data_IF_089495604251
#
_entry.id   IF_089495604251
#
_cell.length_a   1.000
_cell.length_b   1.000
_cell.length_c   1.000
_cell.angle_alpha   90.00
_cell.angle_beta   90.00
_cell.angle_gamma   90.00
#
_symmetry.space_group_name_H-M   'P 1'
#
loop_
_entity.id
_entity.type
_entity.pdbx_description
1 polymer ?
#
# COMPACT_ATOMS: atom_id res chain seq x y z
N UNK A 1 23.88 -29.90 10.01
CA UNK A 1 23.25 -29.38 11.19
C UNK A 1 22.22 -30.01 11.91
N UNK A 2 22.25 -29.53 13.39
CA UNK A 2 21.16 -30.57 14.20
C UNK A 2 19.97 -29.52 13.75
N UNK A 3 18.52 -30.46 13.35
CA UNK A 3 17.25 -30.12 13.45
C UNK A 3 16.88 -29.44 14.47
N UNK A 4 16.59 -28.38 15.21
CA UNK A 4 15.60 -27.92 16.14
C UNK A 4 14.63 -27.20 16.14
N UNK A 5 14.03 -27.40 16.99
CA UNK A 5 12.74 -27.00 17.04
C UNK A 5 12.84 -25.08 17.34
N UNK A 6 11.50 -24.33 17.04
CA UNK A 6 11.37 -22.96 16.80
C UNK A 6 11.21 -23.02 18.85
N UNK A 7 11.85 -23.20 19.40
CA UNK A 7 11.20 -22.92 21.30
C UNK A 7 10.90 -21.90 21.66
N UNK A 8 9.82 -22.00 22.08
CA UNK A 8 9.20 -20.20 22.56
C UNK A 8 7.87 -19.85 21.29
N UNK A 9 7.79 -20.87 20.40
CA UNK A 9 7.29 -20.36 19.27
C UNK A 9 5.56 -20.64 18.97
N UNK A 10 5.18 -21.20 19.83
CA UNK A 10 3.76 -21.66 20.15
C UNK A 10 3.66 -20.94 20.78
N UNK A 11 3.93 -20.31 22.02
CA UNK A 11 3.33 -18.95 22.92
C UNK A 11 3.43 -18.09 22.17
N UNK A 12 4.05 -17.46 21.41
CA UNK A 12 4.08 -16.29 20.47
C UNK A 12 3.42 -16.37 19.54
N UNK A 13 2.75 -17.37 18.65
CA UNK A 13 1.91 -17.65 17.75
C UNK A 13 0.92 -17.62 18.40
N UNK A 14 0.40 -18.01 19.51
CA UNK A 14 -1.03 -17.58 20.65
C UNK A 14 -1.30 -16.76 21.37
N UNK A 15 -0.11 -15.74 21.64
CA UNK A 15 -0.08 -14.28 21.46
C UNK A 15 -0.20 -13.31 20.83
N UNK A 16 -0.50 -14.14 18.91
CA UNK A 16 -0.52 -13.50 18.29
C UNK A 16 0.72 -12.43 17.41
N UNK A 17 2.24 -13.05 18.15
CA UNK A 17 3.42 -12.35 17.41
C UNK A 17 3.33 -13.21 16.36
N UNK A 18 4.47 -12.08 15.10
CA UNK A 18 4.55 -13.00 14.32
C UNK A 18 6.10 -13.92 14.47
N UNK A 19 5.82 -15.07 14.07
CA UNK A 19 7.35 -16.40 14.18
C UNK A 19 7.63 -16.69 12.69
N UNK A 20 9.01 -15.92 11.94
CA UNK A 20 9.24 -16.67 10.73
C UNK A 20 9.82 -18.06 10.77
N UNK A 21 9.01 -18.62 9.95
CA UNK A 21 9.05 -20.05 9.42
C UNK A 21 9.09 -21.24 11.02
N UNK A 22 8.83 -20.74 11.64
CA UNK A 22 8.48 -22.24 13.13
C UNK A 22 9.03 -23.16 12.55
N UNK A 23 9.41 -24.16 13.00
CA UNK A 23 10.04 -25.75 13.47
C UNK A 23 9.12 -25.87 14.18
N UNK A 24 7.89 -26.56 14.27
CA UNK A 24 7.56 -27.36 14.90
C UNK A 24 7.15 -28.48 14.89
N UNK A 25 6.94 -29.35 15.97
CA UNK A 25 5.92 -30.95 16.04
C UNK A 25 4.89 -31.51 16.02
N UNK A 26 4.41 -32.17 15.27
CA UNK A 26 2.87 -32.49 15.03
C UNK A 26 2.58 -33.43 16.10
N UNK A 27 1.97 -32.73 17.22
CA UNK A 27 1.10 -33.98 18.32
C UNK A 27 0.15 -34.64 18.22
N UNK A 28 -0.47 -34.10 17.21
CA UNK A 28 -1.76 -35.00 16.37
C UNK A 28 -2.76 -34.47 16.11
N UNK A 29 -3.85 -34.56 15.43
CA UNK A 29 -5.21 -34.02 14.57
C UNK A 29 -5.86 -34.48 14.19
N UNK A 30 -7.43 -33.21 14.70
CA UNK A 30 -9.06 -33.79 14.57
C UNK A 30 -9.22 -33.21 13.33
N UNK A 31 -10.26 -33.95 13.02
CA UNK A 31 -11.22 -33.72 12.12
C UNK A 31 -12.27 -32.53 12.83
N UNK A 32 -12.52 -31.36 12.14
CA UNK A 32 -13.40 -30.16 12.45
C UNK A 32 -14.40 -30.43 11.70
N UNK A 33 -15.73 -30.28 11.76
CA UNK A 33 -17.07 -30.22 11.19
C UNK A 33 -17.40 -28.80 10.84
N UNK A 34 -17.28 -28.10 10.25
CA UNK A 34 -17.38 -26.48 9.95
C UNK A 34 -19.16 -26.74 8.73
N UNK A 35 -19.10 -27.55 8.16
CA UNK A 35 -20.16 -27.59 6.75
C UNK A 35 -19.86 -29.22 6.20
N UNK A 36 -21.41 -29.42 5.66
CA UNK A 36 -21.25 -30.76 5.64
C UNK A 36 -20.57 -31.37 4.61
N UNK A 37 -19.97 -30.42 3.54
CA UNK A 37 -18.75 -30.85 2.74
C UNK A 37 -17.80 -30.76 2.61
N UNK A 38 -16.98 -30.17 3.76
CA UNK A 38 -15.48 -29.43 3.76
C UNK A 38 -15.05 -30.17 5.33
N UNK A 39 -14.04 -30.98 5.07
CA UNK A 39 -13.36 -31.58 6.33
C UNK A 39 -12.25 -30.64 6.54
N UNK A 40 -12.16 -29.91 7.51
CA UNK A 40 -11.18 -29.52 8.23
C UNK A 40 -10.45 -30.30 9.23
N UNK A 41 -8.97 -29.92 9.13
CA UNK A 41 -8.25 -30.54 10.29
C UNK A 41 -7.50 -29.77 11.42
N UNK A 42 -8.00 -29.41 12.50
CA UNK A 42 -7.31 -28.85 13.74
C UNK A 42 -6.09 -29.85 14.67
N UNK A 43 -4.64 -29.05 14.33
CA UNK A 43 -3.43 -30.00 14.54
C UNK A 43 -3.36 -29.03 15.86
N UNK A 44 -2.78 -30.08 16.92
CA UNK A 44 -2.06 -29.64 18.26
C UNK A 44 -0.49 -29.87 17.59
N UNK A 45 -0.03 -28.91 17.87
CA UNK A 45 1.61 -28.35 17.51
C UNK A 45 2.49 -28.05 18.47
N UNK A 46 3.73 -28.74 18.53
CA UNK A 46 4.53 -28.42 19.67
C UNK A 46 5.92 -27.86 18.92
N UNK A 47 6.70 -26.85 19.75
CA UNK A 47 7.41 -26.09 19.84
C UNK A 47 9.11 -26.95 20.72
N UNK A 48 8.62 -28.28 21.91
CA UNK A 48 9.73 -28.73 22.42
C UNK A 48 9.48 -28.30 23.87
N UNK A 49 8.83 -27.19 24.30
CA UNK A 49 9.01 -26.52 25.43
C UNK A 49 7.02 -26.15 26.08
N UNK A 50 6.46 -26.23 24.73
CA UNK A 50 4.38 -25.77 24.69
C UNK A 50 4.50 -26.76 23.62
N UNK A 51 2.59 -26.88 23.75
CA UNK A 51 1.93 -27.18 22.90
C UNK A 51 0.63 -26.83 22.64
N UNK A 52 -0.16 -26.64 21.81
CA UNK A 52 -1.54 -25.89 21.49
C UNK A 52 -2.01 -27.05 20.39
N UNK A 53 -3.37 -26.78 20.59
CA UNK A 53 -4.23 -27.28 19.38
C UNK A 53 -4.91 -26.08 18.54
N UNK A 54 -4.93 -24.93 18.23
CA UNK A 54 -5.54 -23.67 17.72
C UNK A 54 -4.90 -23.30 16.39
N UNK A 55 -4.53 -24.69 15.51
CA UNK A 55 -3.57 -24.89 14.44
C UNK A 55 -4.84 -25.31 13.39
N UNK A 56 -5.00 -24.98 12.55
CA UNK A 56 -5.86 -25.33 11.37
C UNK A 56 -5.12 -25.35 9.80
N UNK A 57 -5.64 -26.62 9.57
CA UNK A 57 -4.78 -27.03 8.16
C UNK A 57 -5.71 -26.42 7.21
N UNK A 58 -5.15 -25.60 6.18
CA UNK A 58 -6.05 -25.21 5.18
C UNK A 58 -6.66 -26.05 3.94
N UNK A 59 -7.87 -26.31 3.33
CA UNK A 59 -8.29 -27.49 2.61
C UNK A 59 -7.45 -27.96 1.55
N UNK A 60 -6.75 -26.77 0.83
CA UNK A 60 -5.83 -27.37 -0.16
C UNK A 60 -4.19 -28.30 -0.02
N UNK A 61 -4.28 -28.29 1.86
CA UNK A 61 -3.32 -29.32 2.66
C UNK A 61 -3.21 -30.25 3.09
N UNK A 62 -5.23 -30.71 2.85
CA UNK A 62 -5.93 -31.69 3.74
C UNK A 62 -5.15 -33.16 3.20
N UNK A 63 -4.88 -33.16 1.79
CA UNK A 63 -4.13 -34.50 0.98
C UNK A 63 -3.00 -34.79 1.89
N UNK A 64 -2.44 -34.01 3.13
CA UNK A 64 -1.16 -34.40 3.52
C UNK A 64 -1.22 -35.46 4.72
N UNK A 65 -2.53 -35.35 4.99
CA UNK A 65 -2.96 -35.84 6.39
C UNK A 65 -4.06 -37.09 5.47
N UNK A 66 -4.83 -37.26 4.36
CA UNK A 66 -5.39 -38.39 3.70
C UNK A 66 -4.62 -39.21 3.39
N UNK A 67 -2.98 -38.51 2.54
CA UNK A 67 -1.84 -39.59 1.89
C UNK A 67 -1.38 -39.79 2.99
N UNK A 68 -1.60 -39.74 4.37
CA UNK A 68 -0.55 -39.85 5.46
C UNK A 68 0.77 -39.85 5.19
N UNK A 69 1.25 -38.77 4.86
CA UNK A 69 2.36 -38.06 4.40
C UNK A 69 2.81 -37.04 5.89
N UNK A 70 1.95 -36.83 6.68
CA UNK A 70 2.31 -36.26 8.02
C UNK A 70 1.31 -37.39 8.88
N UNK A 71 2.31 -37.42 10.16
CA UNK A 71 1.83 -38.46 10.86
C UNK A 71 2.39 -38.23 12.33
N UNK A 72 1.79 -38.55 13.43
CA UNK A 72 2.45 -38.39 14.96
C UNK A 72 4.24 -37.90 14.93
N UNK A 73 4.28 -36.65 15.29
CA UNK A 73 5.83 -37.24 15.93
C UNK A 73 6.55 -36.52 14.33
N UNK A 74 5.84 -35.76 13.35
CA UNK A 74 6.49 -35.65 12.29
C UNK A 74 6.88 -34.19 12.59
N UNK A 75 8.07 -33.82 12.51
CA UNK A 75 8.35 -32.32 12.54
C UNK A 75 8.36 -31.57 11.29
N UNK A 76 7.85 -30.61 11.19
CA UNK A 76 7.51 -30.10 9.73
C UNK A 76 7.66 -28.34 10.85
N UNK A 77 8.26 -27.75 9.04
CA UNK A 77 7.91 -26.20 9.24
C UNK A 77 6.53 -25.21 8.76
N UNK A 78 6.51 -24.39 9.37
CA UNK A 78 5.02 -23.94 8.77
C UNK A 78 5.57 -22.35 7.84
N UNK A 79 5.78 -22.97 6.93
CA UNK A 79 6.43 -21.80 5.86
C UNK A 79 5.33 -20.52 5.60
N UNK A 80 3.61 -20.62 5.59
CA UNK A 80 3.28 -19.79 5.44
C UNK A 80 1.94 -19.98 5.98
N UNK A 81 0.96 -18.77 7.02
CA UNK A 81 0.17 -18.83 7.53
C UNK A 81 -0.65 -17.65 8.20
N UNK A 82 -1.39 -17.89 7.91
CA UNK A 82 -2.60 -16.47 8.39
C UNK A 82 -3.16 -16.83 10.15
N UNK A 83 -3.82 -15.71 10.75
CA UNK A 83 -4.45 -15.88 12.09
C UNK A 83 -5.72 -15.00 10.94
N UNK A 84 -6.66 -16.02 11.94
CA UNK A 84 -8.66 -16.19 11.61
C UNK A 84 -9.11 -15.50 12.81
N UNK A 85 -10.20 -14.56 12.62
CA UNK A 85 -10.50 -14.22 14.17
C UNK A 85 -11.63 -15.41 14.69
N UNK A 86 -11.33 -16.47 15.54
CA UNK A 86 -11.67 -17.52 16.41
C UNK A 86 -12.85 -16.45 16.89
N UNK A 87 -14.34 -17.70 17.07
CA UNK A 87 -15.26 -17.02 17.76
C UNK A 87 -15.69 -17.84 19.44
N UNK A 88 -14.38 -18.38 19.67
CA UNK A 88 -14.42 -18.96 21.37
C UNK A 88 -14.03 -17.51 22.52
N UNK A 89 -15.00 -17.77 23.27
CA UNK A 89 -15.06 -17.05 24.37
C UNK A 89 -14.29 -17.68 26.04
N UNK A 90 -13.85 -18.96 25.59
CA UNK A 90 -13.12 -19.30 26.71
C UNK A 90 -11.99 -18.90 27.10
N UNK A 91 -12.04 -19.02 28.44
CA UNK A 91 -10.51 -18.65 29.25
C UNK A 91 -9.05 -18.76 28.50
N UNK A 92 -8.78 -20.00 28.12
CA UNK A 92 -7.87 -20.71 28.07
C UNK A 92 -7.66 -20.92 26.03
N UNK A 93 -8.19 -20.42 25.51
CA UNK A 93 -8.61 -20.21 23.83
C UNK A 93 -7.89 -18.95 23.24
N UNK A 94 -7.12 -18.96 22.52
CA UNK A 94 -6.15 -17.54 22.07
C UNK A 94 -7.95 -16.99 21.05
N UNK A 95 -8.02 -15.66 21.09
CA UNK A 95 -9.22 -15.22 20.14
C UNK A 95 -9.16 -15.04 18.51
N UNK A 96 -8.26 -16.03 18.08
CA UNK A 96 -7.94 -16.31 17.15
C UNK A 96 -7.24 -17.87 16.51
N UNK A 97 -7.66 -18.16 15.81
CA UNK A 97 -6.90 -19.24 14.55
C UNK A 97 -6.07 -19.00 13.56
N UNK A 98 -4.78 -19.84 14.03
CA UNK A 98 -4.02 -19.87 13.13
C UNK A 98 -4.25 -20.97 11.90
N UNK A 99 -4.21 -19.91 10.83
CA UNK A 99 -4.83 -21.32 9.64
C UNK A 99 -3.48 -21.54 8.85
N UNK A 100 -2.60 -22.74 8.69
CA UNK A 100 -1.81 -22.92 8.15
C UNK A 100 -2.10 -23.42 6.21
N UNK A 101 -0.98 -22.41 5.76
CA UNK A 101 -1.20 -22.14 4.02
C UNK A 101 -0.41 -22.71 3.39
N UNK A 102 0.87 -23.21 4.39
CA UNK A 102 1.94 -24.42 3.72
C UNK A 102 2.75 -24.43 4.38
N UNK A 103 3.10 -25.59 4.41
CA UNK A 103 4.15 -26.43 5.59
C UNK A 103 5.04 -26.97 4.69
N UNK A 104 6.38 -27.77 4.78
CA UNK A 104 7.77 -28.17 4.48
C UNK A 104 7.56 -29.38 5.78
N UNK A 105 7.27 -30.59 4.76
CA UNK A 105 7.66 -31.50 5.87
C UNK A 105 9.29 -31.91 6.09
N UNK A 106 10.30 -31.99 7.21
CA UNK A 106 11.41 -31.54 6.84
C UNK A 106 11.53 -33.05 7.39
N UNK A 107 10.89 -34.16 8.62
CA UNK A 107 11.73 -35.27 8.92
C UNK A 107 10.55 -35.74 9.91
N UNK A 108 10.67 -37.26 9.98
CA UNK A 108 9.78 -37.54 11.48
C UNK A 108 10.84 -38.46 12.52
N UNK A 109 10.23 -38.32 13.51
CA UNK A 109 11.11 -38.22 14.57
C UNK A 109 10.48 -38.82 15.98
N UNK A 110 10.66 -38.96 17.01
CA UNK A 110 10.36 -39.09 18.34
C UNK A 110 9.85 -37.85 18.84
N UNK A 111 9.12 -37.73 19.74
CA UNK A 111 8.63 -36.40 20.45
C UNK A 111 9.95 -35.92 21.26
N UNK A 112 10.42 -34.46 20.82
CA UNK A 112 11.39 -34.10 21.29
C UNK A 112 10.88 -32.70 22.39
N UNK A 113 11.55 -32.69 23.37
CA UNK A 113 11.56 -32.13 24.81
C UNK A 113 10.09 -32.79 25.22
N UNK A 114 9.97 -32.45 26.20
CA UNK A 114 8.57 -32.11 27.11
C UNK A 114 8.01 -31.34 27.00
N UNK A 115 6.68 -31.32 26.14
CA UNK A 115 6.17 -29.85 25.89
C UNK A 115 4.84 -29.95 27.02
N UNK A 116 4.39 -28.99 27.40
CA UNK A 116 3.41 -28.56 28.06
C UNK A 116 2.12 -28.21 27.31
N UNK A 117 1.47 -28.28 27.79
CA UNK A 117 0.18 -27.27 27.33
C UNK A 117 -0.02 -26.26 27.97
N UNK A 118 0.25 -24.84 26.97
CA UNK A 118 -0.40 -23.87 26.82
C UNK A 118 -1.35 -23.45 27.75
N UNK A 119 -0.74 -23.07 29.07
CA UNK A 119 -2.10 -22.93 29.92
C UNK A 119 -1.81 -21.04 30.06
N UNK A 120 -2.74 -20.11 30.19
CA UNK A 120 -3.26 -19.08 30.22
C UNK A 120 -2.71 -18.26 29.52
N UNK A 121 -3.21 -18.15 28.41
CA UNK A 121 -2.70 -16.88 27.19
C UNK A 121 -2.89 -15.77 27.14
N UNK A 122 -2.57 -15.01 27.33
CA UNK A 122 -2.76 -13.68 28.10
C UNK A 122 -3.55 -13.19 26.88
N UNK A 123 -5.01 -12.38 26.96
CA UNK A 123 -5.88 -12.24 25.76
C UNK A 123 -5.36 -10.65 25.68
N UNK A 124 -4.55 -10.73 24.89
CA UNK A 124 -3.80 -9.57 24.26
C UNK A 124 -4.44 -9.63 22.49
N UNK A 125 -5.08 -8.62 22.60
CA UNK A 125 -5.22 -8.59 20.82
C UNK A 125 -4.08 -8.66 19.92
N UNK A 126 -4.37 -8.95 19.01
CA UNK A 126 -3.34 -9.69 17.84
C UNK A 126 -3.06 -8.23 17.17
N UNK A 127 -1.80 -8.50 16.63
CA UNK A 127 -0.91 -7.21 16.80
C UNK A 127 -1.23 -6.76 15.10
N UNK A 128 -1.49 -5.90 14.48
CA UNK A 128 -1.57 -5.90 13.35
C UNK A 128 -0.31 -5.85 12.44
N UNK A 129 -0.41 -6.52 11.25
CA UNK A 129 0.67 -6.90 10.47
C UNK A 129 1.45 -5.46 9.78
N UNK A 130 2.53 -5.63 10.49
CA UNK A 130 3.76 -4.76 10.20
C UNK A 130 3.78 -4.81 9.20
N UNK A 131 4.17 -4.54 7.63
CA UNK A 131 4.59 -5.86 6.13
C UNK A 131 5.93 -4.60 6.28
N UNK A 132 6.59 -3.72 7.12
CA UNK A 132 7.88 -3.45 6.81
C UNK A 132 8.77 -4.73 8.00
N UNK A 133 9.02 -5.15 6.99
CA UNK A 133 9.78 -6.90 7.71
C UNK A 133 11.38 -6.26 8.07
N UNK A 134 11.70 -5.06 8.75
CA UNK A 134 13.05 -5.30 8.56
C UNK A 134 14.01 -5.44 9.80
N UNK A 135 13.65 -6.60 10.22
CA UNK A 135 13.98 -7.00 11.74
C UNK A 135 14.05 -5.67 12.80
N UNK A 136 13.82 -4.66 12.61
CA UNK A 136 13.87 -3.69 13.90
C UNK A 136 12.47 -3.74 14.68
N UNK A 137 12.91 -3.37 15.89
CA UNK A 137 11.64 -3.30 16.36
C UNK A 137 10.76 -1.84 16.08
N UNK A 138 9.48 -2.01 15.62
CA UNK A 138 8.72 -1.24 15.42
C UNK A 138 7.29 -0.77 16.42
N UNK A 139 6.96 0.61 16.22
CA UNK A 139 5.62 0.39 17.37
C UNK A 139 4.54 -0.83 16.63
N UNK A 140 4.01 -1.26 17.70
CA UNK A 140 2.81 -2.49 17.58
C UNK A 140 1.49 -1.37 17.80
N UNK A 141 0.59 -1.57 16.49
CA UNK A 141 -0.74 -1.59 16.82
C UNK A 141 -1.70 -2.70 16.97
N UNK A 142 -3.02 -2.53 17.57
CA UNK A 142 -3.66 -3.91 18.01
C UNK A 142 -5.25 -3.74 17.12
N UNK A 143 -5.67 -2.93 16.72
CA UNK A 143 -7.14 -2.54 16.29
C UNK A 143 -6.81 -1.70 15.25
N UNK A 144 -7.62 -1.76 14.19
CA UNK A 144 -7.70 -0.49 13.08
C UNK A 144 -8.66 0.78 13.82
N UNK A 145 -9.49 0.32 14.40
CA UNK A 145 -9.79 1.22 15.41
C UNK A 145 -8.85 2.69 15.82
N UNK A 146 -8.05 1.69 16.19
CA UNK A 146 -6.99 2.84 17.47
C UNK A 146 -6.34 3.18 16.19
N UNK A 147 -5.78 2.91 15.22
CA UNK A 147 -5.33 3.80 13.81
C UNK A 147 -6.00 4.80 13.10
N UNK A 148 -7.31 4.66 12.85
CA UNK A 148 -8.17 5.56 12.53
C UNK A 148 -8.58 6.65 13.35
N UNK A 149 -8.68 6.79 14.79
CA UNK A 149 -9.03 7.35 15.72
C UNK A 149 -7.68 8.52 16.38
N UNK A 150 -6.32 8.17 15.42
CA UNK A 150 -5.34 9.12 15.42
C UNK A 150 -4.75 9.57 14.27
N UNK A 151 -5.47 9.43 13.50
CA UNK A 151 -5.06 10.11 11.67
C UNK A 151 -4.63 11.21 11.80
N UNK A 152 -3.95 11.23 10.49
CA UNK A 152 -3.28 12.80 10.52
C UNK A 152 -3.92 12.93 9.49
N UNK A 153 -3.82 14.21 8.56
CA UNK A 153 -3.80 14.17 7.40
C UNK A 153 -3.00 14.93 6.65
N UNK A 154 -3.16 14.55 5.23
CA UNK A 154 -1.79 15.18 4.44
C UNK A 154 -1.60 16.96 4.79
N UNK A 155 -2.45 17.91 4.76
CA UNK A 155 -2.77 18.95 4.70
C UNK A 155 -1.90 19.38 6.13
N UNK A 156 -2.39 19.01 7.02
CA UNK A 156 -1.95 18.97 8.25
C UNK A 156 -0.50 18.55 8.50
N UNK A 157 0.26 17.94 7.97
CA UNK A 157 1.61 17.73 7.53
C UNK A 157 2.40 19.08 6.94
N UNK A 158 1.94 20.45 6.67
CA UNK A 158 2.45 21.61 5.45
C UNK A 158 2.82 22.18 7.25
N UNK A 159 1.83 22.06 8.28
CA UNK A 159 2.09 23.12 9.62
C UNK A 159 2.95 22.49 10.70
N UNK A 160 3.32 21.30 10.51
CA UNK A 160 4.32 20.83 11.28
C UNK A 160 5.98 21.32 10.97
N UNK A 161 7.05 20.89 11.87
CA UNK A 161 8.31 21.38 11.31
C UNK A 161 8.87 19.73 10.63
N UNK A 162 9.99 20.17 9.98
CA UNK A 162 10.68 18.77 9.68
C UNK A 162 11.32 18.08 10.58
N UNK A 163 11.48 16.84 10.74
CA UNK A 163 12.05 15.93 11.84
C UNK A 163 11.35 14.69 11.87
N UNK A 164 11.11 14.09 13.39
CA UNK A 164 10.21 12.78 13.68
C UNK A 164 8.69 12.86 13.16
N UNK A 165 8.15 12.57 12.89
CA UNK A 165 6.74 12.47 12.45
C UNK A 165 5.65 11.25 13.11
N UNK A 166 5.88 10.75 14.02
CA UNK A 166 5.29 9.55 14.99
C UNK A 166 3.66 9.48 14.68
N UNK A 167 3.16 10.37 13.45
CA UNK A 167 1.96 10.31 13.33
C UNK A 167 1.53 9.01 12.05
N UNK A 168 0.34 9.00 12.41
CA UNK A 168 -0.27 8.10 11.77
C UNK A 168 -1.17 8.53 10.33
N UNK A 169 -0.57 8.02 9.36
CA UNK A 169 -1.43 8.31 8.26
C UNK A 169 -1.80 7.25 7.40
N UNK A 170 -3.44 7.54 6.84
CA UNK A 170 -4.35 6.11 5.42
C UNK A 170 -4.00 6.92 4.16
N UNK A 171 -2.98 6.17 3.69
CA UNK A 171 -2.56 6.87 2.31
C UNK A 171 -2.62 5.75 1.19
N UNK A 172 -3.58 6.01 0.34
CA UNK A 172 -3.55 5.42 -0.92
C UNK A 172 -2.38 5.54 -2.11
N UNK A 173 -1.69 4.52 -2.24
CA UNK A 173 -0.54 4.22 -3.31
C UNK A 173 -1.09 5.13 -5.28
N UNK A 174 -0.72 5.82 -5.53
CA UNK A 174 -1.15 6.54 -6.60
C UNK A 174 -0.24 6.55 -7.80
N UNK A 175 1.46 6.44 -7.65
CA UNK A 175 2.59 6.34 -8.37
C UNK A 175 3.26 6.13 -7.55
N UNK A 176 4.15 4.50 -8.33
CA UNK A 176 5.18 3.80 -7.83
C UNK A 176 6.16 4.27 -8.74
N UNK A 177 7.10 5.07 -8.81
CA UNK A 177 8.40 5.28 -9.63
C UNK A 177 9.48 4.33 -9.54
N UNK A 178 10.06 3.84 -10.87
CA UNK A 178 11.12 2.90 -10.67
C UNK A 178 12.07 3.00 -9.76
N UNK A 179 13.09 2.51 -9.07
CA UNK A 179 13.95 2.95 -8.32
C UNK A 179 15.17 3.42 -8.96
N UNK A 180 15.11 4.86 -8.21
CA UNK A 180 16.17 5.34 -9.22
C UNK A 180 17.97 5.00 -7.92
N UNK A 181 19.13 4.31 -9.05
CA UNK A 181 20.55 3.99 -8.41
C UNK A 181 21.29 4.81 -8.55
N UNK A 182 21.65 5.58 -7.56
CA UNK A 182 22.63 6.87 -7.43
C UNK A 182 24.40 5.98 -7.05
N UNK A 183 25.58 6.88 -7.55
CA UNK A 183 26.51 5.88 -7.00
C UNK A 183 26.67 5.68 -5.79
N UNK A 184 25.94 6.08 -4.67
CA UNK A 184 26.22 5.73 -2.99
C UNK A 184 25.29 5.91 -2.67
N UNK A 185 23.63 5.85 -3.25
CA UNK A 185 22.49 5.38 -2.32
C UNK A 185 21.19 4.93 -3.78
N UNK A 186 20.76 3.46 -3.08
CA UNK A 186 19.03 3.71 -3.84
C UNK A 186 17.99 4.03 -3.51
N UNK A 187 17.07 4.80 -4.53
CA UNK A 187 16.17 5.83 -3.88
C UNK A 187 14.82 5.12 -4.69
N UNK A 188 13.95 4.84 -3.62
CA UNK A 188 12.23 4.60 -4.35
C UNK A 188 11.40 5.60 -4.08
N UNK A 189 10.92 6.28 -4.57
CA UNK A 189 10.21 7.40 -4.67
C UNK A 189 8.91 7.24 -5.14
N UNK A 190 7.91 7.10 -3.80
CA UNK A 190 6.45 6.84 -4.43
C UNK A 190 5.38 8.21 -4.05
N UNK A 191 4.58 8.54 -4.68
CA UNK A 191 3.27 9.55 -4.55
C UNK A 191 1.92 9.09 -3.81
N UNK A 192 1.70 9.27 -2.80
CA UNK A 192 0.38 8.53 -1.83
C UNK A 192 -0.33 9.79 -1.94
N UNK A 193 -1.75 9.99 -1.84
CA UNK A 193 -2.43 10.64 -1.41
C UNK A 193 -3.73 10.08 -0.62
N UNK A 194 -3.84 11.33 0.27
CA UNK A 194 -5.49 10.56 0.78
C UNK A 194 -6.33 11.74 -0.13
N UNK A 195 -7.55 11.90 1.22
CA UNK A 195 -8.87 13.10 0.54
C UNK A 195 -8.08 14.60 0.44
N UNK A 196 -7.72 14.50 1.50
CA UNK A 196 -6.91 16.18 1.34
C UNK A 196 -5.52 16.66 0.62
N UNK A 197 -4.78 16.17 0.19
CA UNK A 197 -3.61 16.51 -0.57
C UNK A 197 -2.55 14.88 -1.03
N UNK A 198 -1.18 15.63 -1.56
CA UNK A 198 -1.10 14.20 -2.23
C UNK A 198 1.03 14.62 -1.68
N UNK A 199 1.58 13.61 -0.77
CA UNK A 199 2.81 13.19 -0.43
C UNK A 199 3.85 12.27 -0.83
N UNK A 200 4.75 12.86 -1.01
CA UNK A 200 5.75 11.91 -1.73
C UNK A 200 6.51 10.81 -0.32
N UNK A 201 6.22 10.11 -0.57
CA UNK A 201 7.11 8.49 0.26
C UNK A 201 8.31 8.33 -0.40
N UNK A 202 9.44 8.26 0.69
CA UNK A 202 10.73 8.07 0.10
C UNK A 202 11.26 6.66 0.65
N UNK A 203 12.03 6.23 0.06
CA UNK A 203 13.18 4.81 1.09
C UNK A 203 14.06 4.31 0.37
N UNK A 204 15.01 4.19 1.25
CA UNK A 204 16.12 4.42 1.13
C UNK A 204 17.04 3.07 0.83
N UNK A 205 17.94 2.74 0.04
CA UNK A 205 18.73 1.46 0.78
C UNK A 205 18.21 -0.04 -0.06
N UNK A 206 18.25 -0.84 1.30
CA UNK A 206 17.58 -1.66 1.52
C UNK A 206 15.93 -1.90 1.87
N UNK A 207 15.70 -0.80 2.18
CA UNK A 207 14.17 -0.24 2.45
C UNK A 207 13.76 0.09 1.27
N UNK A 208 14.48 0.55 0.28
CA UNK A 208 14.06 0.70 -0.88
C UNK A 208 13.42 -1.08 -2.25
N UNK A 209 14.23 -1.95 -1.71
CA UNK A 209 13.95 -3.02 -2.32
C UNK A 209 12.84 -3.71 -1.74
N UNK A 210 12.60 -4.16 -0.33
CA UNK A 210 11.81 -4.29 0.38
C UNK A 210 10.27 -3.77 -0.07
N UNK A 211 10.06 -2.34 0.04
CA UNK A 211 8.69 -1.62 0.03
C UNK A 211 8.54 -1.49 -1.38
N UNK A 212 9.17 -1.93 -2.63
CA UNK A 212 8.87 -1.78 -3.86
C UNK A 212 8.11 -3.42 -4.00
N UNK A 213 8.22 -4.64 -3.49
CA UNK A 213 7.48 -5.70 -3.29
C UNK A 213 5.88 -5.15 -2.28
N UNK A 214 5.92 -4.19 -1.57
CA UNK A 214 5.40 -4.44 -0.34
C UNK A 214 3.98 -3.39 -1.52
N UNK A 215 4.38 -2.39 -1.95
CA UNK A 215 3.43 -1.02 -2.17
C UNK A 215 2.75 -1.61 -3.70
N UNK A 216 1.72 -1.67 -4.01
CA UNK A 216 1.18 -1.92 -4.83
C UNK A 216 0.40 -0.83 -5.55
N UNK A 217 -0.17 0.07 -6.38
CA UNK A 217 -0.91 0.68 -7.30
C UNK A 217 -1.91 0.76 -6.79
N UNK A 218 -3.04 1.80 -6.12
CA UNK A 218 -4.19 1.95 -6.19
C UNK A 218 -4.95 0.91 -4.48
N UNK A 219 -3.45 0.22 -3.98
CA UNK A 219 -3.98 -0.03 -2.69
C UNK A 219 -3.53 1.15 -1.58
N UNK A 220 -4.00 1.22 -0.09
CA UNK A 220 -4.47 1.54 1.08
C UNK A 220 -3.73 1.29 2.11
N UNK A 221 -2.36 2.51 2.58
CA UNK A 221 -1.73 2.01 3.59
C UNK A 221 -1.92 2.28 4.93
N UNK A 222 -1.44 2.20 6.21
CA UNK A 222 -1.64 2.93 7.18
C UNK A 222 0.12 2.86 7.15
N UNK A 223 0.63 4.44 7.29
CA UNK A 223 2.18 4.48 7.43
C UNK A 223 2.21 5.16 9.18
N UNK A 224 3.35 5.62 9.73
CA UNK A 224 3.88 5.96 10.88
C UNK A 224 5.28 5.77 11.13
N UNK A 225 5.87 6.41 12.24
CA UNK A 225 7.31 6.49 12.74
C UNK A 225 8.22 7.28 11.32
N UNK A 226 7.65 8.02 10.69
CA UNK A 226 8.35 8.26 9.25
C UNK A 226 9.23 9.70 9.91
N UNK A 227 10.01 10.25 8.61
CA UNK A 227 10.58 11.58 9.07
C UNK A 227 9.96 12.67 8.13
N UNK A 228 9.44 13.14 8.35
CA UNK A 228 8.77 14.40 7.62
C UNK A 228 9.93 15.94 7.23
N UNK A 229 9.82 15.82 6.06
CA UNK A 229 10.43 17.06 4.89
C UNK A 229 9.76 17.30 4.51
N UNK A 230 9.83 19.25 4.83
CA UNK A 230 9.23 20.20 3.58
C UNK A 230 10.48 20.18 2.43
N UNK A 231 9.53 20.56 1.19
CA UNK A 231 10.58 20.78 -0.16
C UNK A 231 9.99 21.67 -0.57
N UNK A 232 10.91 22.64 -1.65
CA UNK A 232 9.86 23.44 -2.07
C UNK A 232 9.01 22.62 -3.25
N UNK A 233 8.58 21.74 -3.45
CA UNK A 233 7.74 21.07 -4.68
C UNK A 233 6.55 20.10 -3.62
N UNK A 234 6.64 20.34 -2.28
CA UNK A 234 5.93 20.08 -1.08
C UNK A 234 6.23 19.12 0.06
N UNK A 235 5.69 17.96 0.84
CA UNK A 235 5.90 17.20 1.70
C UNK A 235 6.54 16.05 1.47
N UNK A 236 7.33 15.47 2.10
CA UNK A 236 8.36 14.37 2.28
C UNK A 236 7.85 13.37 3.07
N UNK A 237 7.20 12.41 3.14
CA UNK A 237 7.99 11.54 4.33
C UNK A 237 8.79 10.29 3.89
N UNK A 238 9.84 10.40 4.80
CA UNK A 238 11.07 9.49 4.67
C UNK A 238 10.68 8.12 5.70
N UNK A 239 10.63 7.20 4.87
CA UNK A 239 10.42 5.83 5.60
C UNK A 239 11.82 5.44 6.06
N UNK A 240 11.87 4.95 7.66
CA UNK A 240 12.87 4.10 8.51
C UNK A 240 12.52 3.15 8.93
N UNK A 241 13.76 2.11 8.84
CA UNK A 241 13.83 1.10 9.42
C UNK A 241 12.75 0.24 10.56
N UNK A 242 12.36 1.22 11.38
CA UNK A 242 11.75 0.80 12.43
C UNK A 242 9.95 1.55 12.06
N UNK A 243 9.78 2.28 10.75
CA UNK A 243 8.49 3.06 10.15
C UNK A 243 7.33 1.51 10.42
N UNK A 244 6.41 2.43 10.57
CA UNK A 244 5.32 1.02 10.56
C UNK A 244 4.47 1.29 9.48
N UNK A 245 3.75 0.18 8.36
CA UNK A 245 3.30 0.03 7.26
C UNK A 245 2.55 -0.85 7.21
N UNK A 246 0.79 -0.98 6.87
CA UNK A 246 0.21 -2.00 7.24
C UNK A 246 -0.96 -1.72 6.16
N UNK A 247 -1.17 -2.61 5.51
CA UNK A 247 -2.51 -2.76 4.63
C UNK A 247 -3.52 -2.24 4.87
N UNK A 248 -4.60 -1.43 4.17
CA UNK A 248 -6.19 -1.53 4.93
C UNK A 248 -6.33 -2.02 4.10
N UNK A 249 -7.34 -3.01 4.41
CA UNK A 249 -8.16 -4.23 3.60
C UNK A 249 -9.48 -3.99 3.54
N UNK A 250 -9.63 -2.58 3.80
CA UNK A 250 -11.11 -2.23 3.59
C UNK A 250 -11.55 -2.15 2.40
N UNK A 251 -12.74 -2.90 1.94
CA UNK A 251 -13.14 -3.04 0.59
C UNK A 251 -13.49 -1.44 -0.24
N UNK A 252 -13.68 -0.88 1.01
CA UNK A 252 -14.43 0.71 0.62
C UNK A 252 -13.07 1.48 -0.19
N UNK A 253 -12.24 1.26 -1.16
CA UNK A 253 -11.76 2.21 -2.02
C UNK A 253 -11.98 3.41 -1.16
N UNK A 254 -10.54 4.43 -0.63
CA UNK A 254 -10.98 5.46 -0.75
C UNK A 254 -11.10 6.64 -2.01
N UNK A 255 -12.50 6.21 -2.49
CA UNK A 255 -12.77 7.91 -3.08
C UNK A 255 -12.10 8.69 -2.82
N UNK A 256 -11.54 9.34 -4.09
CA UNK A 256 -11.05 10.52 -4.19
C UNK A 256 -11.60 11.11 -3.89
N UNK A 257 -11.99 12.13 -2.84
CA UNK A 257 -13.50 12.60 -2.27
C UNK A 257 -13.72 13.85 -2.67
N UNK A 258 -12.76 15.17 -2.82
CA UNK A 258 -13.12 16.31 -3.52
C UNK A 258 -12.18 16.87 -3.84
N UNK A 259 -11.91 17.87 -4.83
CA UNK A 259 -11.35 18.56 -4.74
C UNK A 259 -11.53 19.88 -5.08
N UNK A 260 -11.05 20.74 -4.00
CA UNK A 260 -11.19 22.53 -4.57
C UNK A 260 -10.05 22.72 -5.61
N UNK A 261 -10.67 22.24 -6.88
CA UNK A 261 -9.93 23.63 -8.03
C UNK A 261 -10.52 24.27 -8.27
N UNK A 262 -9.93 25.81 -8.85
CA UNK A 262 -10.40 26.78 -9.40
C UNK A 262 -10.49 26.65 -11.10
N UNK A 263 -11.21 27.59 -11.49
CA UNK A 263 -11.45 28.01 -12.56
C UNK A 263 -9.70 28.16 -13.64
N UNK A 264 -9.72 27.72 -14.72
CA UNK A 264 -8.50 28.07 -15.71
C UNK A 264 -8.04 29.68 -15.37
N UNK A 265 -8.82 30.34 -16.02
CA UNK A 265 -8.90 31.79 -16.24
C UNK A 265 -8.41 32.41 -14.47
N UNK A 266 -8.75 32.19 -13.51
CA UNK A 266 -8.49 32.56 -12.30
C UNK A 266 -6.54 32.18 -12.34
N UNK A 267 -6.50 30.60 -12.40
CA UNK A 267 -5.09 29.93 -11.69
C UNK A 267 -3.94 30.68 -13.17
N UNK A 268 -4.58 30.93 -13.97
CA UNK A 268 -3.96 31.88 -15.38
C UNK A 268 -3.25 33.05 -14.38
N UNK A 269 -3.97 33.37 -13.83
CA UNK A 269 -3.49 34.77 -12.56
C UNK A 269 -2.62 34.82 -11.64
N UNK A 270 -2.46 33.64 -11.46
CA UNK A 270 -1.43 33.28 -10.15
C UNK A 270 0.32 34.07 -11.07
N UNK A 271 0.72 33.72 -9.73
CA UNK A 271 2.43 34.01 -10.11
C UNK A 271 3.18 32.93 -10.14
N UNK A 272 3.81 32.76 -11.16
CA UNK A 272 4.72 31.59 -12.07
C UNK A 272 5.39 31.27 -10.71
N UNK A 273 5.78 29.61 -10.62
CA UNK A 273 6.14 28.65 -9.86
C UNK A 273 4.90 28.20 -8.55
N UNK A 274 4.20 28.51 -9.01
CA UNK A 274 2.88 28.72 -7.96
C UNK A 274 2.22 26.92 -8.67
N UNK A 275 1.73 26.17 -7.23
CA UNK A 275 1.19 25.02 -7.33
C UNK A 275 -0.06 25.12 -7.52
N UNK A 276 -0.79 23.95 -8.22
CA UNK A 276 -2.29 24.19 -8.99
C UNK A 276 -2.63 23.07 -9.04
N UNK A 277 -3.75 22.39 -8.97
CA UNK A 277 -4.77 21.51 -8.75
C UNK A 277 -5.58 21.54 -9.92
N UNK A 278 -5.53 20.80 -11.30
CA UNK A 278 -6.25 21.02 -12.88
C UNK A 278 -7.17 19.81 -12.50
N UNK A 279 -8.52 20.69 -13.63
CA UNK A 279 -9.13 19.53 -13.99
C UNK A 279 -9.64 20.35 -15.27
N UNK A 280 -9.90 19.33 -16.32
CA UNK A 280 -10.44 20.14 -17.73
C UNK A 280 -10.76 19.22 -18.75
N UNK A 281 -11.07 19.56 -19.88
CA UNK A 281 -11.32 18.21 -20.89
C UNK A 281 -10.00 18.66 -21.97
N UNK A 282 -9.78 17.33 -22.40
CA UNK A 282 -8.42 16.92 -23.03
C UNK A 282 -8.83 17.49 -24.64
N UNK A 283 -8.48 18.67 -24.99
CA UNK A 283 -9.25 18.83 -26.59
C UNK A 283 -8.25 18.99 -27.49
N UNK A 284 -7.14 18.76 -27.20
CA UNK A 284 -5.62 18.51 -28.11
C UNK A 284 -4.63 17.90 -27.49
N UNK A 285 -4.13 16.80 -27.86
CA UNK A 285 -2.81 15.88 -27.85
C UNK A 285 -1.79 15.95 -28.87
N UNK A 286 -0.32 17.00 -28.07
CA UNK A 286 0.68 17.05 -29.23
C UNK A 286 1.63 15.75 -29.17
N UNK A 287 2.18 15.74 -30.04
CA UNK A 287 2.98 14.49 -30.29
C UNK A 287 3.97 14.45 -29.17
N UNK A 288 4.50 13.25 -29.18
CA UNK A 288 6.29 12.74 -28.17
C UNK A 288 6.98 13.70 -28.86
N UNK A 289 7.53 14.42 -28.00
CA UNK A 289 9.00 15.00 -27.83
C UNK A 289 9.97 14.62 -27.33
N UNK A 290 10.97 13.71 -27.95
CA UNK A 290 12.39 13.16 -26.85
C UNK A 290 13.25 14.65 -26.43
N UNK A 291 12.97 14.87 -25.16
CA UNK A 291 13.72 16.18 -24.31
C UNK A 291 15.05 15.17 -23.75
N UNK A 292 16.80 15.53 -23.85
CA UNK A 292 17.24 15.19 -23.30
C UNK A 292 17.63 15.72 -21.62
N UNK A 293 17.36 15.22 -20.77
CA UNK A 293 17.89 15.63 -19.18
C UNK A 293 19.55 15.88 -19.69
N UNK A 294 19.93 16.68 -19.75
CA UNK A 294 21.13 17.40 -19.47
C UNK A 294 22.25 16.77 -17.99
N UNK A 295 21.12 16.86 -17.16
CA UNK A 295 21.74 16.67 -15.37
C UNK A 295 21.85 15.08 -15.17
N UNK A 296 20.78 14.15 -15.56
CA UNK A 296 20.77 12.56 -15.99
C UNK A 296 21.46 11.73 -16.72
N UNK A 297 22.32 12.71 -18.02
CA UNK A 297 22.25 12.05 -19.15
C UNK A 297 21.08 10.82 -19.07
N UNK A 298 19.55 11.08 -19.40
CA UNK A 298 18.71 10.29 -20.03
C UNK A 298 17.84 11.21 -20.69
N UNK A 299 17.21 10.28 -21.78
CA UNK A 299 16.27 10.80 -22.76
C UNK A 299 14.64 10.65 -21.85
N UNK A 300 13.83 11.41 -21.46
CA UNK A 300 12.45 11.78 -21.22
C UNK A 300 11.64 12.10 -22.00
N UNK A 301 10.17 11.55 -22.62
CA UNK A 301 9.47 11.97 -23.24
C UNK A 301 8.55 13.04 -22.46
N UNK A 302 8.04 14.10 -23.58
CA UNK A 302 7.54 15.28 -23.08
C UNK A 302 6.46 15.40 -23.95
N UNK A 303 4.90 15.82 -23.48
CA UNK A 303 3.86 15.96 -24.79
C UNK A 303 3.30 16.99 -23.72
N UNK A 304 3.01 17.89 -24.82
CA UNK A 304 2.02 18.93 -24.66
C UNK A 304 0.37 18.38 -24.99
N UNK A 305 -0.52 18.84 -23.96
CA UNK A 305 -1.52 18.60 -24.14
C UNK A 305 -2.49 20.08 -23.87
N UNK A 306 -3.55 20.62 -24.53
CA UNK A 306 -4.45 21.67 -24.17
C UNK A 306 -6.07 21.02 -23.33
N UNK A 307 -5.88 21.38 -22.45
CA UNK A 307 -7.34 21.73 -21.45
C UNK A 307 -8.17 22.69 -21.41
N UNK A 308 -9.18 22.49 -21.72
CA UNK A 308 -10.31 23.38 -21.44
C UNK A 308 -10.88 22.77 -19.89
N UNK A 309 -12.04 24.14 -19.34
CA UNK A 309 -12.55 24.44 -18.41
C UNK A 309 -13.87 24.42 -18.57
N UNK A 310 -14.79 24.61 -17.79
CA UNK A 310 -16.27 25.47 -17.35
C UNK A 310 -15.86 26.81 -17.85
N UNK A 311 -14.73 27.45 -18.18
CA UNK A 311 -14.76 29.31 -17.74
C UNK A 311 -14.21 29.44 -19.37
N UNK A 312 -14.76 28.32 -20.15
CA UNK A 312 -13.84 28.52 -21.86
C UNK A 312 -12.50 28.57 -21.76
N UNK A 313 -12.19 28.98 -20.63
CA UNK A 313 -10.21 28.87 -20.88
C UNK A 313 -9.59 27.58 -21.18
N UNK A 314 -8.49 28.41 -21.89
CA UNK A 314 -7.43 27.08 -22.37
C UNK A 314 -6.47 27.03 -21.67
N UNK A 315 -5.90 26.17 -21.23
CA UNK A 315 -4.00 26.10 -20.58
C UNK A 315 -3.64 24.59 -21.66
N UNK A 316 -2.59 25.35 -21.82
CA UNK A 316 -1.03 24.02 -21.67
C UNK A 316 -0.76 23.48 -20.92
N UNK A 317 -0.98 21.77 -20.59
CA UNK A 317 -0.54 21.46 -19.82
C UNK A 317 0.81 20.28 -20.43
N UNK A 318 2.41 20.71 -20.15
CA UNK A 318 3.11 19.58 -20.27
C UNK A 318 3.04 18.25 -19.45
N UNK A 319 3.52 17.30 -20.07
CA UNK A 319 3.30 16.03 -19.04
C UNK A 319 4.55 15.38 -19.96
N UNK A 320 5.01 14.55 -18.96
CA UNK A 320 6.57 14.22 -18.81
C UNK A 320 6.83 12.57 -18.11
N UNK A 321 7.99 12.05 -19.15
CA UNK A 321 8.04 10.76 -18.43
C UNK A 321 7.13 9.74 -19.53
N UNK A 322 6.88 8.72 -18.26
CA UNK A 322 6.43 7.27 -19.07
C UNK A 322 4.06 7.61 -18.95
N UNK A 323 4.17 8.47 -18.28
CA UNK A 323 2.66 9.75 -18.34
C UNK A 323 2.35 9.47 -19.54
N UNK A 324 3.30 10.48 -20.55
CA UNK A 324 2.93 10.65 -22.17
C UNK A 324 1.84 9.67 -22.63
N UNK A 325 2.84 8.25 -22.57
CA UNK A 325 1.72 7.11 -23.32
C UNK A 325 0.44 6.78 -22.96
N UNK A 326 -0.06 7.44 -21.56
CA UNK A 326 -1.67 7.35 -21.33
C UNK A 326 -2.22 8.12 -22.47
N UNK A 327 -1.88 9.25 -23.28
CA UNK A 327 -2.72 9.83 -24.38
C UNK A 327 -2.68 8.84 -25.80
N UNK A 328 -1.75 7.82 -26.22
CA UNK A 328 -2.24 7.37 -27.14
C UNK A 328 -3.09 5.83 -26.92
N UNK A 329 -4.03 6.16 -25.88
CA UNK A 329 -5.31 5.42 -25.63
C UNK A 329 -6.09 5.87 -26.48
N UNK A 330 -6.98 4.98 -27.41
CA UNK A 330 -8.23 5.51 -28.32
C UNK A 330 -8.92 6.00 -27.11
N UNK A 331 -9.59 7.32 -27.04
CA UNK A 331 -11.03 7.76 -26.36
C UNK A 331 -12.18 7.96 -27.34
N UNK A 332 -12.83 7.45 -26.93
CA UNK A 332 -14.26 7.42 -27.43
C UNK A 332 -14.93 8.81 -27.42
N UNK A 333 -14.59 9.63 -26.36
CA UNK A 333 -15.51 11.08 -25.95
C UNK A 333 -13.64 11.82 -25.85
N UNK A 334 -13.50 12.46 -25.76
CA UNK A 334 -12.46 13.47 -25.25
C UNK A 334 -12.56 13.62 -23.75
N UNK A 335 -10.99 13.15 -23.02
CA UNK A 335 -10.71 12.56 -22.04
C UNK A 335 -11.00 13.89 -21.15
N UNK A 336 -11.12 13.29 -19.98
CA UNK A 336 -11.19 14.59 -18.78
C UNK A 336 -9.59 13.83 -18.26
N UNK A 337 -8.96 15.11 -18.18
CA UNK A 337 -7.83 15.37 -17.65
C UNK A 337 -7.55 15.93 -16.21
N UNK A 338 -7.44 14.97 -14.98
CA UNK A 338 -7.11 15.56 -14.24
C UNK A 338 -5.43 15.50 -13.60
N UNK A 339 -5.13 16.55 -13.01
CA UNK A 339 -3.86 17.05 -12.29
C UNK A 339 -3.78 17.77 -11.12
N UNK A 340 -3.05 16.74 -10.05
CA UNK A 340 -2.59 17.16 -8.33
C UNK A 340 -1.65 18.03 -8.75
N UNK A 341 -1.37 18.83 -7.97
CA UNK A 341 0.47 19.58 -8.26
C UNK A 341 0.90 20.08 -9.20
N UNK A 342 0.07 20.53 -9.76
CA UNK A 342 1.03 20.83 -11.31
C UNK A 342 1.58 22.11 -11.17
N UNK A 343 2.65 22.69 -11.68
CA UNK A 343 3.36 23.67 -11.29
C UNK A 343 2.87 24.98 -12.56
N UNK A 344 2.72 26.08 -12.21
CA UNK A 344 2.57 27.53 -13.26
C UNK A 344 3.90 27.86 -13.74
N UNK A 345 4.23 27.77 -14.79
CA UNK A 345 5.26 27.95 -15.53
C UNK A 345 4.92 29.25 -16.53
N UNK A 346 6.24 30.27 -16.87
CA UNK A 346 6.25 31.19 -17.83
C UNK A 346 7.26 31.31 -18.64
N UNK A 347 7.16 30.97 -19.86
CA UNK A 347 8.19 31.28 -21.19
C UNK A 347 7.79 32.19 -22.28
N UNK A 348 8.93 33.41 -22.33
CA UNK A 348 8.43 34.26 -23.76
C UNK A 348 6.91 34.93 -23.09
N UNK A 349 7.03 35.00 -22.02
CA UNK A 349 5.47 35.79 -22.15
C UNK A 349 4.33 34.84 -21.70
N UNK A 350 3.96 34.19 -22.41
CA UNK A 350 3.08 32.85 -22.24
C UNK A 350 3.26 31.87 -21.16
N UNK A 351 2.36 31.70 -20.17
CA UNK A 351 1.70 30.87 -18.92
C UNK A 351 1.48 29.29 -19.36
N UNK A 352 1.78 28.56 -18.62
CA UNK A 352 1.61 26.88 -19.20
C UNK A 352 1.86 26.37 -17.69
N UNK A 353 1.30 24.93 -17.53
CA UNK A 353 1.22 24.36 -16.37
C UNK A 353 2.34 23.30 -16.97
N UNK A 354 3.03 22.59 -16.03
CA UNK A 354 3.93 21.55 -15.89
C UNK A 354 3.99 20.62 -15.05
N UNK A 355 4.02 19.35 -15.44
CA UNK A 355 3.79 18.46 -14.39
C UNK A 355 5.17 18.02 -13.81
N UNK A 356 5.79 18.01 -12.54
CA UNK A 356 6.97 17.86 -11.92
C UNK A 356 6.75 16.47 -10.90
N UNK A 357 7.41 15.84 -10.54
CA UNK A 357 7.55 14.80 -9.80
C UNK A 357 6.97 14.43 -8.93
N UNK A 358 5.92 15.81 -8.00
CA UNK A 358 4.91 15.63 -7.41
C UNK A 358 3.92 15.45 -7.97
N UNK A 359 3.65 15.78 -9.28
CA UNK A 359 2.58 15.78 -9.67
C UNK A 359 1.91 14.28 -10.41
N UNK A 360 0.26 13.94 -9.99
CA UNK A 360 -0.42 12.89 -10.14
C UNK A 360 -1.24 13.19 -11.46
N UNK A 361 -1.19 12.35 -12.62
CA UNK A 361 -2.37 12.46 -13.39
C UNK A 361 -3.26 11.39 -13.57
N UNK A 362 -4.19 11.57 -13.01
CA UNK A 362 -5.47 11.09 -13.45
C UNK A 362 -6.17 11.16 -14.70
N UNK A 363 -6.84 10.00 -16.03
CA UNK A 363 -7.37 10.22 -17.05
C UNK A 363 -8.72 9.56 -16.74
N UNK A 364 -9.80 10.49 -16.64
CA UNK A 364 -11.37 10.18 -16.20
C UNK A 364 -11.63 9.40 -15.03
N UNK A 365 -11.18 9.90 -13.87
CA UNK A 365 -11.74 9.73 -12.70
C UNK A 365 -13.02 9.28 -12.19
N UNK A 366 -13.27 8.54 -11.58
CA UNK A 366 -14.57 8.78 -11.14
C UNK A 366 -15.01 9.00 -10.13
N UNK A 367 -15.29 10.83 -10.31
CA UNK A 367 -15.83 11.73 -9.59
C UNK A 367 -17.08 12.30 -10.00
N UNK A 368 -18.01 13.12 -9.55
CA UNK A 368 -18.78 13.97 -9.63
C UNK A 368 -18.78 15.11 -10.29
N UNK A 369 -17.42 16.26 -10.58
CA UNK A 369 -17.40 17.15 -11.17
C UNK A 369 -17.17 16.68 -12.83
N UNK A 370 -16.18 15.42 -12.91
CA UNK A 370 -15.94 14.89 -14.18
C UNK A 370 -17.30 14.69 -15.11
N UNK A 371 -18.38 14.06 -14.30
CA UNK A 371 -19.18 14.05 -14.88
C UNK A 371 -20.37 15.17 -15.42
N UNK A 372 -20.41 16.50 -14.68
CA UNK A 372 -20.94 17.74 -14.70
C UNK A 372 -19.86 18.25 -16.13
N UNK A 373 -18.51 18.21 -15.98
CA UNK A 373 -17.96 18.82 -16.80
C UNK A 373 -17.95 18.06 -18.19
N UNK A 374 -18.10 16.53 -18.59
CA UNK A 374 -18.35 16.17 -19.36
C UNK A 374 -19.29 15.95 -20.25
N UNK A 375 -20.90 16.37 -19.19
CA UNK A 375 -22.33 16.95 -19.69
C UNK A 375 -21.81 18.18 -20.42
N UNK A 376 -20.90 19.50 -19.61
CA UNK A 376 -21.13 20.71 -20.12
C UNK A 376 -20.16 20.71 -21.72
N UNK A 377 -19.45 19.63 -21.53
CA UNK A 377 -18.69 19.79 -23.11
C UNK A 377 -19.55 18.84 -23.78
N UNK A 378 -20.21 18.23 -23.97
CA UNK A 378 -21.18 17.59 -24.73
C UNK A 378 -22.37 18.36 -25.43
N UNK A 379 -22.98 19.43 -24.12
CA UNK A 379 -23.68 20.52 -24.65
C UNK A 379 -22.98 21.84 -25.34
N UNK A 380 -21.50 21.78 -25.19
CA UNK A 380 -21.30 23.10 -26.10
C UNK A 380 -20.86 22.35 -27.16
N UNK A 381 -20.53 21.30 -27.45
CA UNK A 381 -20.06 20.98 -29.01
C UNK A 381 -20.92 20.71 -29.75
N UNK A 382 -22.51 20.38 -29.37
CA UNK A 382 -23.94 20.49 -29.30
C UNK A 382 -24.24 21.99 -29.58
N UNK A 383 -23.87 22.66 -29.66
CA UNK A 383 -24.28 23.98 -29.89
C UNK A 383 -23.23 24.38 -30.92
N UNK A 384 -22.14 24.27 -31.15
CA UNK A 384 -21.25 24.75 -32.52
C UNK A 384 -21.77 24.13 -33.62
N UNK A 385 -22.12 22.56 -33.80
CA UNK A 385 -22.63 22.34 -34.95
C UNK A 385 -23.83 22.43 -35.55
N UNK A 386 -24.23 23.84 -35.33
CA UNK A 386 -25.31 24.64 -35.47
C UNK A 386 -24.91 26.13 -36.17
#
# INVERSE_FOLDING_TARGET
MALELSNGSIEKLCNGMLVQRPIVQLMGFETVQVKPYETNYRLVLSDGIHMNSYFFLCSQLNDLIIKQQVKYATILRIDEYKFMNGENSADHSPRWIILIQKVTILIHRNVYGNPQPLINIEKKEMPLINLNVNKSPSRIFYCVEHLENNLMSVKDLITLPNGGCPFVLKLTVVKKNAINTYSSCRVLNINMMDSTGVVRVSAFNSLSDSLNEIFEENKTYYLADTILKHNQFGVELKLQPHSVIIESIDKIQPKIQYIKTSNFNKLLENNPNTFSDLIGVCIEVGDIEVCSNSTSQTEIGKREIVLIDMSMATITLKVWGEQVNKFDEKFEDPPIVMVKQAVLKQFNGAKYFSMVKFSVLFINPNLEEVHQLKEWYKQLIAMDDF
#
